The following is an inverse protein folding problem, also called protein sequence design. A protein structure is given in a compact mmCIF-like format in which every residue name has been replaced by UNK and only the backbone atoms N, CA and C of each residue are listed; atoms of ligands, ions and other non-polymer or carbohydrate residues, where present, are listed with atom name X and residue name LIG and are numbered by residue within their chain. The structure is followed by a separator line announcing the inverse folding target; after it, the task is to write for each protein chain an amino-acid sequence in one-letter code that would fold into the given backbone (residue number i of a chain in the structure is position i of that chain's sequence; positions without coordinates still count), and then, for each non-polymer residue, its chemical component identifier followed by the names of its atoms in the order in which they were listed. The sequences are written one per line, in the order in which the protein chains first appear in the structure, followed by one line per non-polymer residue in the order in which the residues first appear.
data_IF_371210359760
#
_entry.id   IF_371210359760
#
_cell.length_a   1.000
_cell.length_b   1.000
_cell.length_c   1.000
_cell.angle_alpha   90.00
_cell.angle_beta   90.00
_cell.angle_gamma   90.00
#
_symmetry.space_group_name_H-M   'P 1'
#
loop_
_entity.id
_entity.type
_entity.pdbx_description
1 polymer ?
#
# COMPACT_ATOMS: atom_id res chain seq x y z
N UNK A 1 -11.05 -18.64 -2.77
CA UNK A 1 -11.93 -18.09 -4.12
C UNK A 1 -11.96 -17.22 -4.43
N UNK A 2 -12.35 -16.56 -5.58
CA UNK A 2 -12.68 -14.92 -5.80
C UNK A 2 -13.86 -14.40 -4.99
N UNK A 3 -14.28 -13.06 -4.83
CA UNK A 3 -15.31 -12.86 -4.19
C UNK A 3 -16.44 -13.09 -5.33
N UNK A 4 -17.45 -12.98 -4.94
CA UNK A 4 -18.78 -12.76 -6.10
C UNK A 4 -19.07 -11.62 -6.70
N UNK A 5 -19.41 -11.50 -7.94
CA UNK A 5 -19.56 -10.55 -8.59
C UNK A 5 -20.95 -10.43 -8.46
N UNK A 6 -21.56 -9.23 -8.63
CA UNK A 6 -22.95 -8.59 -9.47
C UNK A 6 -23.09 -7.48 -9.86
N UNK A 7 -23.87 -7.08 -9.63
CA UNK A 7 -24.39 -5.54 -10.76
C UNK A 7 -24.54 -4.32 -9.28
N UNK A 8 -24.28 -3.25 -9.71
CA UNK A 8 -24.48 -2.01 -8.80
C UNK A 8 -25.72 -2.05 -8.56
N UNK A 9 -27.19 -2.00 -9.42
CA UNK A 9 -28.39 -2.06 -8.76
C UNK A 9 -28.57 -3.18 -8.10
N UNK A 10 -28.17 -4.25 -8.27
CA UNK A 10 -28.74 -5.87 -7.40
C UNK A 10 -28.47 -5.85 -6.19
N UNK A 11 -27.17 -4.87 -5.82
CA UNK A 11 -26.78 -4.63 -4.71
C UNK A 11 -27.23 -3.08 -3.96
N UNK A 12 -28.55 -2.75 -4.87
CA UNK A 12 -28.65 -1.35 -3.86
C UNK A 12 -27.88 -0.15 -4.37
N UNK A 13 -26.76 -0.04 -4.81
CA UNK A 13 -25.88 1.14 -5.41
C UNK A 13 -26.40 1.68 -6.94
N UNK A 14 -26.04 2.86 -6.95
CA UNK A 14 -26.43 3.73 -7.83
C UNK A 14 -25.02 3.76 -8.79
N UNK A 15 -24.86 3.35 -10.24
CA UNK A 15 -24.14 3.26 -10.87
C UNK A 15 -23.59 4.44 -11.27
N UNK A 16 -24.23 5.57 -11.44
CA UNK A 16 -23.79 6.97 -11.22
C UNK A 16 -23.19 7.44 -10.03
N UNK A 17 -23.27 6.87 -9.34
CA UNK A 17 -22.33 7.79 -7.72
C UNK A 17 -21.17 7.12 -8.17
N UNK A 18 -21.09 5.56 -8.40
CA UNK A 18 -19.70 5.16 -8.50
C UNK A 18 -19.01 5.77 -9.66
N UNK A 19 -19.77 6.31 -10.74
CA UNK A 19 -18.52 6.97 -12.21
C UNK A 19 -18.68 7.90 -11.92
N UNK A 20 -19.37 8.73 -11.02
CA UNK A 20 -18.81 10.19 -10.58
C UNK A 20 -17.73 10.04 -9.52
N UNK A 21 -17.48 8.92 -8.43
CA UNK A 21 -16.02 8.72 -7.51
C UNK A 21 -15.17 8.37 -8.61
N UNK A 22 -15.15 8.00 -9.52
CA UNK A 22 -13.90 7.84 -10.78
C UNK A 22 -14.01 8.58 -11.35
N UNK A 23 -14.70 9.74 -11.83
CA UNK A 23 -14.39 10.69 -12.61
C UNK A 23 -13.95 11.89 -11.59
N UNK A 24 -13.71 11.75 -10.19
CA UNK A 24 -13.25 12.67 -9.32
C UNK A 24 -11.89 12.53 -9.07
N UNK A 25 -12.14 10.99 -9.10
CA UNK A 25 -9.99 10.74 -9.06
C UNK A 25 -9.37 11.28 -10.00
N UNK A 26 -9.71 10.83 -11.30
CA UNK A 26 -9.42 11.01 -12.78
C UNK A 26 -8.99 13.02 -13.07
N UNK A 27 -10.06 13.27 -12.13
CA UNK A 27 -10.05 14.89 -12.64
C UNK A 27 -9.08 15.38 -11.55
N UNK A 28 -8.64 14.70 -10.29
CA UNK A 28 -7.80 15.77 -9.76
C UNK A 28 -6.28 15.44 -9.83
N UNK A 29 -5.61 16.72 -10.33
CA UNK A 29 -4.21 16.73 -10.71
C UNK A 29 -3.27 15.98 -9.89
N UNK A 30 -2.98 15.65 -8.84
CA UNK A 30 -2.35 14.94 -7.95
C UNK A 30 -2.52 13.31 -7.54
N UNK A 31 -3.69 13.23 -8.14
CA UNK A 31 -4.09 11.47 -7.93
C UNK A 31 -4.03 10.75 -9.48
N UNK A 32 -3.41 9.65 -9.15
CA UNK A 32 -2.65 8.66 -10.04
C UNK A 32 -3.72 7.28 -9.84
N UNK A 33 -4.99 6.85 -9.90
CA UNK A 33 -5.75 5.75 -9.20
C UNK A 33 -4.74 4.65 -10.08
N UNK A 34 -4.76 3.80 -9.93
CA UNK A 34 -4.18 2.04 -9.99
C UNK A 34 -5.07 0.84 -10.39
N UNK A 35 -5.69 1.04 -9.27
CA UNK A 35 -7.00 -0.16 -9.30
C UNK A 35 -7.89 0.21 -8.32
N UNK A 36 -9.21 -0.19 -8.49
CA UNK A 36 -10.58 -0.10 -7.55
C UNK A 36 -10.80 -1.59 -7.46
N UNK A 37 -11.44 -1.98 -6.31
CA UNK A 37 -12.54 -3.11 -6.38
C UNK A 37 -13.75 -2.75 -4.75
N UNK A 38 -14.74 -2.38 -5.54
CA UNK A 38 -15.72 -1.59 -4.54
C UNK A 38 -16.78 -3.11 -4.06
N UNK A 39 -16.87 -3.27 -3.29
CA UNK A 39 -17.45 -5.04 -2.58
C UNK A 39 -19.08 -4.17 -1.74
N UNK A 40 -19.81 -4.36 -1.90
CA UNK A 40 -21.38 -4.72 -0.90
C UNK A 40 -21.55 -5.92 -1.01
N UNK A 41 -22.19 -6.30 0.05
CA UNK A 41 -23.45 -7.29 0.46
C UNK A 41 -22.25 -8.59 0.22
N UNK A 42 -20.88 -8.22 0.28
CA UNK A 42 -20.19 -9.70 0.10
C UNK A 42 -19.97 -9.63 -1.22
N UNK A 43 -20.75 -9.09 -2.14
CA UNK A 43 -20.45 -9.10 -3.94
C UNK A 43 -19.59 -7.70 -4.43
N UNK A 44 -18.79 -8.22 -4.86
CA UNK A 44 -17.61 -7.18 -6.19
C UNK A 44 -18.82 -6.63 -7.08
N UNK A 45 -19.12 -5.30 -6.61
CA UNK A 45 -20.57 -4.69 -7.56
C UNK A 45 -19.49 -3.61 -8.58
N UNK A 46 -18.57 -2.89 -8.15
CA UNK A 46 -18.08 -2.53 -9.52
C UNK A 46 -15.85 -2.75 -9.20
N UNK A 47 -15.04 -2.90 -10.44
CA UNK A 47 -13.61 -3.48 -10.23
C UNK A 47 -13.05 -3.18 -11.36
N UNK A 48 -11.93 -1.80 -11.54
CA UNK A 48 -11.43 -1.45 -12.95
C UNK A 48 -9.87 -1.60 -12.35
N UNK A 49 -9.26 -1.34 -13.34
CA UNK A 49 -7.48 -0.90 -13.35
C UNK A 49 -7.25 -0.05 -14.31
N UNK A 50 -6.54 1.26 -14.12
CA UNK A 50 -6.12 1.87 -14.74
C UNK A 50 -5.03 1.48 -15.67
N UNK A 51 -5.02 0.97 -17.18
CA UNK A 51 -4.38 0.70 -17.42
C UNK A 51 -2.64 1.71 -17.81
N UNK A 52 -1.40 0.86 -17.17
CA UNK A 52 -0.77 -0.09 -17.61
C UNK A 52 -0.99 -1.56 -16.39
N UNK A 53 -1.52 -0.87 -15.13
CA UNK A 53 -1.62 -1.41 -14.10
C UNK A 53 -3.02 -2.84 -14.76
N UNK A 54 -2.73 -4.06 -14.08
CA UNK A 54 -3.62 -5.51 -13.99
C UNK A 54 -4.19 -5.77 -13.02
N UNK A 55 -5.63 -6.58 -12.98
CA UNK A 55 -5.74 -7.22 -11.87
C UNK A 55 -5.18 -8.33 -10.79
N UNK A 56 -4.29 -7.90 -11.43
CA UNK A 56 -3.10 -10.02 -11.07
C UNK A 56 -2.12 -9.24 -10.50
N UNK A 57 -1.47 -8.05 -11.10
CA UNK A 57 -0.25 -7.70 -10.54
C UNK A 57 -0.16 -7.24 -9.17
N UNK A 58 1.21 -7.79 -8.56
CA UNK A 58 1.00 -7.22 -7.09
C UNK A 58 1.30 -6.00 -7.35
N UNK A 59 0.86 -5.28 -5.59
CA UNK A 59 1.21 -3.77 -5.68
C UNK A 59 1.66 -3.58 -4.24
N UNK A 60 2.97 -2.49 -4.20
CA UNK A 60 3.20 -2.47 -2.93
C UNK A 60 2.53 -1.62 -1.82
N UNK A 61 1.82 -2.56 -0.83
CA UNK A 61 0.75 -1.58 -0.10
C UNK A 61 0.91 -0.58 1.26
N UNK A 62 2.22 -0.70 1.24
CA UNK A 62 2.46 0.34 2.24
C UNK A 62 2.45 0.02 3.77
N UNK A 63 2.18 0.96 4.41
CA UNK A 63 1.21 0.64 5.71
C UNK A 63 -0.02 -0.02 5.92
N UNK A 64 -0.22 -0.12 4.62
CA UNK A 64 -1.83 -1.23 4.81
C UNK A 64 -1.14 -2.53 4.94
N UNK A 65 0.10 -2.84 5.07
CA UNK A 65 0.24 -4.05 5.49
C UNK A 65 0.58 -4.57 6.95
N UNK A 66 0.16 -3.18 7.96
CA UNK A 66 0.04 -3.37 9.13
C UNK A 66 -1.71 -3.41 9.64
N UNK A 67 -2.41 -3.51 8.46
CA UNK A 67 -3.51 -3.95 8.51
C UNK A 67 -3.68 -5.91 8.44
N UNK A 68 -2.64 -6.24 7.98
CA UNK A 68 -2.35 -8.15 7.74
C UNK A 68 -1.83 -8.20 8.77
N UNK A 69 -0.42 -7.77 9.43
CA UNK A 69 -0.17 -7.80 10.85
C UNK A 69 -1.07 -8.09 11.84
N UNK A 70 -1.94 -7.20 12.22
CA UNK A 70 -3.02 -6.99 13.67
C UNK A 70 -3.55 -8.10 13.32
N UNK A 71 -4.43 -8.92 11.74
CA UNK A 71 -5.02 -9.90 11.80
C UNK A 71 -3.70 -11.26 12.05
N UNK A 72 -2.46 -11.19 11.75
CA UNK A 72 -1.43 -12.02 12.11
C UNK A 72 -1.49 -12.35 13.87
N UNK A 73 -1.80 -11.57 14.87
CA UNK A 73 -1.72 -10.73 15.66
C UNK A 73 -2.77 -11.83 16.43
N UNK A 74 -4.38 -11.48 16.08
CA UNK A 74 -5.14 -12.47 16.28
C UNK A 74 -5.16 -13.76 16.67
N UNK A 75 -4.81 -13.81 15.53
CA UNK A 75 -4.26 -15.40 15.11
C UNK A 75 -3.18 -16.30 16.60
N UNK A 76 -2.22 -15.12 16.51
CA UNK A 76 -0.95 -15.45 17.30
C UNK A 76 -1.84 -15.12 18.48
N UNK A 77 -2.53 -14.54 19.05
CA UNK A 77 -3.57 -14.20 20.73
C UNK A 77 -4.22 -15.32 20.69
N UNK A 78 -4.96 -15.94 19.63
CA UNK A 78 -5.82 -16.86 19.59
C UNK A 78 -5.22 -18.61 20.03
N UNK A 79 -3.89 -18.33 19.35
CA UNK A 79 -3.00 -19.89 19.65
C UNK A 79 -2.36 -19.71 20.88
N UNK A 80 -2.50 -18.72 21.92
CA UNK A 80 -1.68 -18.35 23.10
C UNK A 80 -0.15 -18.17 22.86
N UNK A 81 0.05 -17.83 21.36
CA UNK A 81 1.75 -17.44 21.13
C UNK A 81 2.21 -16.54 21.95
N UNK A 82 0.90 -15.11 21.89
CA UNK A 82 1.26 -13.96 22.92
C UNK A 82 0.05 -13.57 23.44
N UNK A 83 0.26 -12.62 24.38
CA UNK A 83 -0.51 -12.06 25.21
C UNK A 83 -1.01 -10.59 24.66
N UNK A 84 -1.81 -9.92 24.36
CA UNK A 84 -2.06 -8.33 24.28
C UNK A 84 -1.34 -7.25 25.48
N UNK A 85 -1.38 -8.46 26.44
CA UNK A 85 -0.65 -7.53 28.22
C UNK A 85 0.70 -7.90 28.36
N UNK A 86 1.04 -8.57 26.90
CA UNK A 86 2.69 -9.09 27.69
C UNK A 86 3.78 -7.56 27.34
N UNK A 87 4.52 -7.48 28.11
CA UNK A 87 5.48 -6.87 27.70
C UNK A 87 6.44 -6.93 26.53
N UNK A 88 6.38 -6.62 25.29
CA UNK A 88 7.54 -6.67 24.37
C UNK A 88 8.32 -6.94 24.81
N UNK A 89 9.45 -6.40 25.37
CA UNK A 89 10.91 -7.02 26.24
C UNK A 89 10.78 -8.30 26.72
N UNK A 90 9.39 -8.62 27.01
CA UNK A 90 9.26 -10.10 27.76
C UNK A 90 9.59 -11.31 26.72
N UNK A 91 9.21 -10.84 25.54
CA UNK A 91 9.63 -11.45 24.20
C UNK A 91 10.95 -11.38 23.75
N UNK A 92 11.82 -10.60 24.37
CA UNK A 92 13.45 -10.64 23.94
C UNK A 92 14.27 -10.45 25.32
N UNK A 93 14.40 -11.99 25.92
CA UNK A 93 14.94 -12.03 26.79
C UNK A 93 16.40 -11.46 27.48
N UNK A 94 17.19 -11.96 26.14
CA UNK A 94 18.26 -11.98 25.88
C UNK A 94 19.39 -10.48 25.93
N UNK A 95 18.31 -9.43 25.68
CA UNK A 95 18.37 -7.96 25.85
C UNK A 95 17.69 -7.05 27.26
N UNK A 96 16.63 -7.55 27.95
CA UNK A 96 15.96 -7.14 28.32
C UNK A 96 16.27 -6.22 29.60
N UNK A 97 17.57 -6.96 30.06
CA UNK A 97 18.25 -6.29 31.05
C UNK A 97 19.12 -4.63 31.04
N UNK A 98 19.02 -4.82 29.76
CA UNK A 98 19.84 -4.24 29.23
C UNK A 98 19.00 -2.85 28.81
N UNK A 99 17.48 -3.02 28.82
CA UNK A 99 16.47 -1.85 28.40
C UNK A 99 16.01 -0.50 30.00
N UNK A 100 15.76 0.26 29.41
CA UNK A 100 15.25 1.47 30.55
C UNK A 100 13.73 0.62 30.75
N UNK A 101 13.52 0.93 32.17
CA UNK A 101 12.44 0.48 32.64
C UNK A 101 11.16 0.76 32.14
N UNK A 102 11.36 2.33 31.49
CA UNK A 102 9.86 2.62 30.77
C UNK A 102 9.98 1.97 29.74
N UNK A 103 10.80 1.60 28.57
CA UNK A 103 10.50 0.83 27.36
C UNK A 103 10.06 -1.05 28.00
N UNK A 104 10.37 -1.36 28.96
CA UNK A 104 9.87 -2.73 29.30
C UNK A 104 8.44 -2.53 30.03
N UNK A 105 7.82 -1.08 30.13
CA UNK A 105 6.38 -0.87 29.99
C UNK A 105 5.84 -1.48 28.82
N UNK A 106 6.08 -1.45 27.68
CA UNK A 106 5.47 -1.00 26.65
C UNK A 106 4.53 -2.36 26.11
N UNK A 107 3.45 -2.79 26.69
CA UNK A 107 3.26 -3.54 26.20
C UNK A 107 2.57 -3.82 24.60
N UNK A 108 2.53 -5.14 24.12
CA UNK A 108 2.03 -5.35 22.80
C UNK A 108 0.51 -4.25 22.31
N UNK A 109 -0.29 -4.92 23.16
CA UNK A 109 -0.87 -3.88 22.73
C UNK A 109 -1.01 -2.20 23.01
N UNK A 110 -0.04 -1.54 23.16
CA UNK A 110 0.86 -0.17 23.00
C UNK A 110 1.19 0.07 21.87
N UNK A 111 1.93 -0.96 21.82
CA UNK A 111 2.54 -0.96 20.07
C UNK A 111 1.76 -1.14 19.36
N UNK A 112 0.45 -2.06 19.16
CA UNK A 112 -0.25 -2.07 18.12
C UNK A 112 -1.68 -1.04 18.44
N UNK A 113 -1.30 -0.21 18.80
CA UNK A 113 -2.30 1.32 18.88
C UNK A 113 -1.60 2.36 18.53
N UNK A 114 -0.55 2.36 18.36
CA UNK A 114 0.76 3.48 17.76
C UNK A 114 0.98 3.90 18.89
N UNK A 115 0.80 3.42 20.65
CA UNK A 115 0.99 4.23 21.78
C UNK A 115 2.10 3.65 22.43
N UNK A 116 3.29 3.59 21.76
CA UNK A 116 4.74 3.38 22.54
C UNK A 116 5.03 4.23 23.51
N UNK A 117 4.25 5.42 23.67
CA UNK A 117 4.78 6.77 24.75
C UNK A 117 6.28 7.16 23.81
N UNK A 118 6.75 6.73 22.67
CA UNK A 118 7.65 7.97 22.47
C UNK A 118 6.89 9.40 21.39
N UNK A 119 7.46 10.42 21.20
CA UNK A 119 7.04 11.37 21.16
C UNK A 119 7.44 11.81 19.50
N UNK A 120 8.05 10.81 18.75
CA UNK A 120 8.33 10.86 17.32
C UNK A 120 8.86 9.30 16.89
N UNK A 121 8.51 9.31 15.35
CA UNK A 121 8.74 8.09 14.77
C UNK A 121 10.17 7.78 15.36
N UNK A 122 10.45 6.44 15.54
CA UNK A 122 11.88 5.90 16.02
C UNK A 122 12.42 5.37 14.71
N UNK A 123 11.96 5.15 13.31
CA UNK A 123 12.82 3.99 12.64
C UNK A 123 13.59 4.33 12.46
N UNK A 124 14.30 5.29 11.79
CA UNK A 124 15.81 5.57 11.73
C UNK A 124 16.86 5.23 13.01
N UNK A 125 16.34 6.21 14.06
CA UNK A 125 17.04 5.64 15.46
C UNK A 125 17.29 4.15 15.87
N UNK A 126 16.00 3.64 15.36
CA UNK A 126 16.36 1.98 16.07
C UNK A 126 17.51 1.35 15.02
N UNK A 127 17.13 1.28 13.50
CA UNK A 127 17.78 0.79 12.69
C UNK A 127 19.29 1.38 12.90
N UNK A 128 19.74 2.81 13.44
CA UNK A 128 21.15 3.40 13.32
C UNK A 128 21.60 3.05 14.70
N UNK A 129 20.95 2.58 15.93
CA UNK A 129 21.33 2.17 17.32
C UNK A 129 21.40 0.75 16.64
N UNK A 130 20.51 -0.41 16.19
CA UNK A 130 20.88 -1.91 16.05
C UNK A 130 20.75 -2.14 14.94
N UNK A 131 21.29 -1.80 13.73
CA UNK A 131 21.00 -2.43 12.51
C UNK A 131 20.87 -3.65 12.30
N UNK A 132 21.25 -4.62 13.06
CA UNK A 132 21.06 -6.08 13.04
C UNK A 132 19.82 -6.94 13.85
N UNK A 133 19.79 -5.77 15.39
CA UNK A 133 18.36 -5.88 15.86
C UNK A 133 17.73 -4.97 16.64
N UNK A 134 16.91 -4.21 14.94
CA UNK A 134 15.95 -3.10 15.31
C UNK A 134 15.25 -3.16 16.70
N UNK A 135 14.73 -3.89 17.33
CA UNK A 135 13.95 -4.28 18.01
C UNK A 135 14.46 -3.43 19.35
N UNK A 136 15.72 -3.81 19.64
CA UNK A 136 16.92 -3.56 20.27
C UNK A 136 16.69 -2.25 20.42
N UNK A 137 17.35 -1.81 19.18
CA UNK A 137 17.58 -0.43 18.88
C UNK A 137 16.28 0.64 19.26
N UNK A 138 15.08 -0.30 19.40
CA UNK A 138 14.01 1.23 19.84
C UNK A 138 13.77 0.87 20.71
N UNK A 139 13.91 -0.26 21.80
CA UNK A 139 13.64 -0.30 23.29
C UNK A 139 15.11 0.28 24.20
N UNK A 140 15.89 0.46 23.58
CA UNK A 140 16.86 1.09 23.82
C UNK A 140 16.32 2.71 23.96
N UNK A 141 15.54 3.09 23.95
CA UNK A 141 15.29 4.82 23.57
C UNK A 141 13.55 4.19 24.59
N UNK A 142 13.95 5.31 26.13
CA UNK A 142 12.98 5.00 26.57
C UNK A 142 11.42 6.51 25.95
N UNK A 143 10.20 5.98 26.17
CA UNK A 143 9.55 6.81 26.14
C UNK A 143 9.52 8.02 26.77
N UNK A 144 9.28 8.74 26.09
CA UNK A 144 8.97 10.32 26.92
C UNK A 144 7.20 10.46 27.76
N UNK A 145 6.64 9.39 26.85
CA UNK A 145 5.53 9.65 27.84
C UNK A 145 4.98 8.33 28.44
N UNK A 146 4.01 7.74 28.92
CA UNK A 146 3.82 7.13 29.33
C UNK A 146 2.84 6.12 28.11
N UNK A 147 3.08 4.84 28.37
CA UNK A 147 3.04 3.85 27.26
C UNK A 147 1.52 3.57 27.16
N UNK A 148 1.05 3.73 26.05
CA UNK A 148 -0.82 3.84 26.03
C UNK A 148 -1.72 4.94 26.27
N UNK A 149 -0.91 6.31 26.11
CA UNK A 149 -1.49 6.98 26.51
C UNK A 149 -0.92 8.78 25.61
N UNK A 150 0.10 7.69 24.40
CA UNK A 150 0.57 9.47 23.64
C UNK A 150 0.27 8.27 22.30
N UNK A 151 -0.19 9.31 21.28
CA UNK A 151 -0.40 8.49 19.93
C UNK A 151 1.00 8.60 19.23
N UNK A 152 2.41 8.04 18.72
CA UNK A 152 2.80 8.79 17.78
C UNK A 152 2.81 7.58 16.45
N UNK A 153 2.86 7.53 15.11
CA UNK A 153 2.48 6.41 14.12
C UNK A 153 4.31 6.36 13.87
N UNK A 154 4.90 5.12 14.55
CA UNK A 154 5.89 4.83 15.19
C UNK A 154 5.98 3.43 14.98
N UNK A 155 6.93 3.25 13.73
CA UNK A 155 7.28 2.40 12.91
C UNK A 155 7.66 0.83 13.11
N UNK A 156 9.08 1.02 14.44
CA UNK A 156 9.57 -0.09 15.07
C UNK A 156 8.75 -0.65 16.27
N UNK A 157 7.67 0.05 16.69
CA UNK A 157 6.68 -0.45 17.57
C UNK A 157 5.78 -1.58 16.50
N UNK A 158 5.56 -1.68 15.52
CA UNK A 158 4.91 -2.71 14.78
C UNK A 158 6.15 -3.49 14.42
N UNK A 159 6.74 -3.24 14.20
CA UNK A 159 8.02 -4.17 13.48
C UNK A 159 8.48 -5.04 14.71
N UNK A 160 8.25 -4.50 16.20
CA UNK A 160 8.76 -5.14 17.16
C UNK A 160 7.73 -6.44 17.77
N UNK A 161 5.89 -6.14 16.82
CA UNK A 161 4.99 -7.15 17.20
C UNK A 161 5.21 -8.10 15.87
N UNK A 162 5.93 -7.17 15.00
CA UNK A 162 5.84 -8.47 13.33
C UNK A 162 7.29 -9.15 13.76
N UNK A 163 8.08 -8.68 14.84
CA UNK A 163 9.19 -9.87 15.36
C UNK A 163 8.69 -10.83 16.24
N UNK A 164 7.82 -10.63 17.11
CA UNK A 164 7.47 -11.16 18.21
C UNK A 164 6.91 -12.80 17.61
N UNK A 165 5.51 -12.08 16.75
CA UNK A 165 4.76 -12.71 15.91
C UNK A 165 5.61 -14.12 15.46
N UNK A 166 6.57 -13.83 14.73
CA UNK A 166 7.33 -14.51 13.63
C UNK A 166 8.39 -15.29 14.38
N UNK A 167 9.22 -14.98 15.71
CA UNK A 167 9.88 -15.85 16.69
C UNK A 167 9.11 -16.89 17.15
N UNK A 168 7.48 -16.46 17.92
CA UNK A 168 7.06 -17.30 18.27
C UNK A 168 6.43 -18.61 17.58
N UNK A 169 5.98 -18.06 16.18
CA UNK A 169 5.61 -18.55 15.23
C UNK A 169 6.63 -19.99 14.41
N UNK A 170 7.84 -19.12 14.86
CA UNK A 170 9.15 -20.36 13.67
C UNK A 170 9.06 -19.90 12.14
N UNK A 171 8.31 -18.76 11.80
CA UNK A 171 8.56 -18.54 10.30
C UNK A 171 7.84 -17.19 9.68
N UNK A 172 8.06 -16.89 8.85
CA UNK A 172 7.66 -15.23 8.39
C UNK A 172 6.70 -15.15 8.44
N UNK A 173 5.61 -13.37 8.31
CA UNK A 173 4.32 -13.67 8.20
C UNK A 173 3.44 -14.01 7.08
N UNK A 174 3.98 -14.81 6.01
CA UNK A 174 3.73 -15.00 4.69
C UNK A 174 3.14 -16.22 5.04
N UNK A 175 4.25 -17.23 5.43
CA UNK A 175 4.44 -18.10 6.03
C UNK A 175 3.25 -18.71 7.17
N UNK A 176 2.93 -17.47 8.22
CA UNK A 176 2.30 -17.46 9.49
C UNK A 176 1.22 -17.45 8.52
N UNK A 177 0.45 -16.26 7.70
CA UNK A 177 -1.03 -15.88 7.31
C UNK A 177 -0.87 -17.00 6.23
N UNK A 178 -0.38 -18.17 5.66
CA UNK A 178 -0.82 -18.56 4.63
C UNK A 178 -1.76 -19.42 4.75
N UNK A 179 -1.80 -20.91 5.82
CA UNK A 179 -2.71 -21.61 6.28
C UNK A 179 -4.25 -20.62 7.16
N UNK A 180 -3.78 -19.99 7.73
CA UNK A 180 -4.52 -18.77 8.41
C UNK A 180 -5.74 -18.11 7.58
N UNK A 181 -5.10 -17.21 7.10
CA UNK A 181 -6.02 -16.27 6.23
C UNK A 181 -5.54 -16.57 4.65
N UNK A 182 -4.85 -16.53 3.87
CA UNK A 182 -4.47 -16.26 2.54
C UNK A 182 -5.07 -17.56 1.90
N UNK A 183 -4.83 -18.93 2.50
CA UNK A 183 -5.47 -20.19 2.02
C UNK A 183 -6.36 -20.22 1.73
N UNK A 184 -7.66 -19.84 3.26
CA UNK A 184 -9.37 -19.46 3.32
C UNK A 184 -9.78 -18.61 2.99
N UNK A 185 -8.79 -17.39 2.26
CA UNK A 185 -9.28 -16.45 1.52
C UNK A 185 -9.21 -16.86 0.07
N UNK A 186 -8.53 -17.76 -0.43
CA UNK A 186 -8.02 -17.95 -1.74
C UNK A 186 -7.17 -16.60 -2.30
N UNK A 187 -6.11 -16.33 -1.62
CA UNK A 187 -5.25 -15.08 -1.86
C UNK A 187 -4.25 -16.03 -2.33
N UNK A 188 -3.34 -15.79 -3.21
CA UNK A 188 -2.47 -15.83 -4.22
C UNK A 188 -1.87 -14.92 -5.09
N UNK A 189 -0.77 -14.67 -5.66
CA UNK A 189 0.45 -14.25 -4.88
C UNK A 189 0.35 -13.35 -3.79
N UNK A 190 0.94 -13.54 -2.98
CA UNK A 190 1.34 -12.45 -1.69
C UNK A 190 2.84 -12.38 -1.64
N UNK A 191 3.61 -11.33 -1.62
CA UNK A 191 5.25 -10.97 -0.72
C UNK A 191 5.34 -10.14 0.14
N UNK A 192 6.14 -10.47 1.04
CA UNK A 192 6.48 -9.12 1.60
C UNK A 192 8.15 -8.61 2.21
N UNK A 193 8.52 -8.03 2.14
CA UNK A 193 9.93 -7.32 2.34
C UNK A 193 10.61 -7.70 3.66
N UNK A 194 11.47 -8.23 3.55
CA UNK A 194 11.89 -8.64 5.19
C UNK A 194 14.03 -7.47 5.37
N UNK A 195 13.96 -7.44 6.19
CA UNK A 195 14.62 -7.12 7.03
C UNK A 195 15.10 -7.15 8.74
N UNK A 196 16.03 -7.72 8.98
CA UNK A 196 16.99 -8.44 8.03
C UNK A 196 15.94 -9.80 7.68
N UNK A 197 17.17 -10.28 6.70
CA UNK A 197 16.69 -11.67 5.37
C UNK A 197 15.87 -12.51 6.87
N UNK A 198 15.01 -13.05 6.18
CA UNK A 198 13.83 -13.87 7.18
C UNK A 198 13.01 -13.57 8.19
N UNK A 199 12.93 -12.28 8.31
CA UNK A 199 11.86 -11.33 9.07
C UNK A 199 11.65 -10.18 8.46
N UNK A 200 10.02 -10.64 7.66
CA UNK A 200 9.20 -9.73 7.34
C UNK A 200 9.14 -8.15 7.93
N UNK A 201 8.67 -7.15 7.20
CA UNK A 201 8.60 -5.84 8.26
C UNK A 201 7.70 -5.67 9.01
N UNK A 202 6.24 -6.54 8.58
CA UNK A 202 5.14 -6.04 9.18
C UNK A 202 4.36 -4.95 8.69
N UNK A 203 5.31 -3.79 9.12
CA UNK A 203 4.56 -2.47 9.14
C UNK A 203 4.41 -1.67 7.80
N UNK A 204 5.17 -2.61 6.80
CA UNK A 204 5.53 -2.25 4.98
C UNK A 204 5.80 -3.30 4.23
N UNK A 205 5.95 -3.32 3.33
CA UNK A 205 6.16 -4.14 2.30
C UNK A 205 5.68 -4.88 2.14
N UNK A 206 4.30 -5.11 2.44
CA UNK A 206 3.50 -6.47 1.73
C UNK A 206 3.28 -6.01 0.31
N UNK A 207 3.56 -6.90 -0.53
CA UNK A 207 2.86 -6.63 -2.51
C UNK A 207 1.68 -7.69 -2.40
N UNK A 208 0.60 -7.23 -2.74
CA UNK A 208 -0.77 -7.66 -2.64
C UNK A 208 -1.38 -7.33 -3.86
N UNK A 209 -2.66 -7.72 -4.43
CA UNK A 209 -3.66 -7.57 -5.51
C UNK A 209 -4.39 -6.32 -4.83
N UNK A 210 -5.35 -5.78 -5.54
CA UNK A 210 -6.52 -4.77 -4.93
C UNK A 210 -7.36 -5.72 -4.69
N UNK A 211 -7.34 -7.35 -5.33
CA UNK A 211 -8.74 -7.96 -4.79
C UNK A 211 -8.48 -8.29 -3.40
N UNK A 212 -7.18 -8.59 -3.35
CA UNK A 212 -6.58 -9.44 -1.91
C UNK A 212 -7.01 -8.10 -0.82
N UNK A 213 -6.82 -6.45 -1.02
CA UNK A 213 -7.27 -5.68 -0.23
C UNK A 213 -8.35 -6.03 0.45
N UNK A 214 -9.55 -6.17 -0.63
CA UNK A 214 -11.03 -5.94 -0.74
C UNK A 214 -11.19 -7.23 0.12
N UNK A 215 -10.46 -8.09 0.14
CA UNK A 215 -10.91 -9.78 0.64
C UNK A 215 -10.78 -9.82 2.49
N UNK A 216 -9.64 -8.83 3.02
CA UNK A 216 -9.34 -8.96 3.69
C UNK A 216 -10.58 -8.14 4.83
N UNK A 217 -11.04 -6.70 3.71
CA UNK A 217 -11.77 -5.47 4.14
C UNK A 217 -13.18 -7.00 4.64
N UNK A 218 -13.68 -6.99 3.29
CA UNK A 218 -14.76 -8.32 3.41
C UNK A 218 -14.32 -9.04 4.56
N UNK A 219 -13.40 -9.91 5.03
CA UNK A 219 -13.49 -10.77 6.06
C UNK A 219 -13.77 -9.82 7.37
N UNK A 220 -13.20 -8.52 7.37
CA UNK A 220 -13.50 -7.79 8.97
C UNK A 220 -14.68 -7.61 8.88
N UNK A 221 -15.67 -6.56 7.82
CA UNK A 221 -16.48 -6.40 7.58
C UNK A 221 -17.51 -7.43 7.92
N UNK A 222 -17.34 -8.62 7.75
CA UNK A 222 -18.22 -9.60 7.88
C UNK A 222 -17.83 -9.96 9.75
N UNK A 223 -17.53 -9.47 10.61
CA UNK A 223 -16.79 -10.01 11.96
C UNK A 223 -16.16 -11.40 11.98
N UNK A 224 -15.34 -11.59 10.96
CA UNK A 224 -14.27 -12.86 10.82
C UNK A 224 -14.73 -13.96 9.82
N UNK A 225 -15.98 -14.05 9.61
CA UNK A 225 -16.58 -15.26 8.90
C UNK A 225 -16.19 -14.67 7.19
N UNK A 226 -16.32 -15.94 6.88
CA UNK A 226 -15.99 -16.02 4.74
C UNK A 226 -16.28 -17.41 4.81
N UNK A 227 -17.36 -17.08 3.58
CA UNK A 227 -17.86 -18.32 3.35
C UNK A 227 -18.83 -19.14 4.21
N UNK A 228 -19.15 -18.34 5.37
CA UNK A 228 -20.28 -19.19 6.27
C UNK A 228 -18.94 -20.26 7.50
N UNK A 229 -17.61 -20.15 7.09
CA UNK A 229 -16.65 -20.40 8.29
C UNK A 229 -16.36 -19.17 9.03
N UNK A 230 -15.76 -19.24 10.43
CA UNK A 230 -14.96 -18.50 10.96
C UNK A 230 -13.49 -18.88 10.84
N UNK A 231 -13.28 -17.75 9.88
CA UNK A 231 -12.01 -17.62 9.74
C UNK A 231 -10.87 -16.41 10.69
N UNK A 232 -11.36 -15.58 10.88
CA UNK A 232 -10.95 -14.76 11.82
C UNK A 232 -11.07 -15.31 12.96
N UNK A 233 -10.15 -14.71 14.09
CA UNK A 233 -10.66 -14.84 15.59
C UNK A 233 -11.75 -14.66 16.04
N UNK A 234 -12.66 -14.91 16.66
CA UNK A 234 -13.81 -15.04 17.27
C UNK A 234 -13.61 -13.10 18.39
N UNK A 235 -14.36 -12.22 17.75
CA UNK A 235 -14.32 -11.08 18.36
C UNK A 235 -13.54 -9.98 17.78
N UNK A 236 -12.17 -10.85 17.56
CA UNK A 236 -11.26 -10.05 16.95
C UNK A 236 -11.10 -8.89 16.10
N UNK A 237 -12.05 -9.17 14.97
CA UNK A 237 -12.36 -7.49 14.09
C UNK A 237 -13.40 -6.77 14.87
N UNK A 238 -13.82 -7.09 16.33
CA UNK A 238 -14.55 -5.91 17.13
C UNK A 238 -13.48 -5.30 17.53
N UNK A 239 -12.08 -6.16 17.99
CA UNK A 239 -11.35 -5.27 18.50
C UNK A 239 -10.37 -4.79 18.04
N UNK A 240 -9.98 -5.03 16.74
CA UNK A 240 -9.33 -4.06 15.68
C UNK A 240 -10.08 -2.65 15.29
N UNK A 241 -11.33 -2.60 15.43
CA UNK A 241 -12.08 -1.24 14.93
C UNK A 241 -11.93 -0.41 16.64
N UNK A 242 -12.37 -0.80 17.84
CA UNK A 242 -12.24 0.10 19.07
C UNK A 242 -11.11 0.80 18.93
N UNK A 243 -11.89 2.07 19.29
CA UNK A 243 -10.63 3.06 19.59
C UNK A 243 -9.85 2.82 20.22
N UNK A 244 -8.70 2.93 20.42
CA UNK A 244 -7.95 2.75 21.75
C UNK A 244 -7.26 4.02 22.00
N UNK A 245 -6.93 5.10 21.15
CA UNK A 245 -6.08 6.34 21.37
C UNK A 245 -6.24 7.35 20.37
N UNK A 246 -6.40 8.76 21.02
CA UNK A 246 -7.15 9.98 20.21
C UNK A 246 -5.42 10.21 19.49
N UNK A 247 -6.46 10.96 18.13
CA UNK A 247 -5.52 11.43 17.07
C UNK A 247 -5.74 12.32 16.44
N UNK A 248 -6.07 13.07 17.45
CA UNK A 248 -6.98 14.98 17.13
C UNK A 248 -5.76 15.55 16.64
N UNK A 249 -4.36 15.57 17.16
CA UNK A 249 -2.79 16.20 16.14
C UNK A 249 -2.71 15.83 15.24
N UNK A 250 -3.60 15.12 14.32
CA UNK A 250 -3.14 14.20 13.16
C UNK A 250 -3.56 15.64 11.91
N UNK A 251 -4.32 16.55 12.39
CA UNK A 251 -4.88 17.72 11.31
C UNK A 251 -5.59 17.15 10.55
N UNK A 252 -5.43 16.35 9.55
CA UNK A 252 -6.56 15.55 8.60
C UNK A 252 -8.10 15.16 9.02
N UNK A 253 -8.96 15.15 8.21
CA UNK A 253 -10.00 15.47 9.12
C UNK A 253 -10.68 13.57 9.58
N UNK A 254 -10.15 12.66 8.18
CA UNK A 254 -10.16 11.52 8.30
C UNK A 254 -9.01 10.58 9.30
N UNK A 255 -8.15 11.43 9.86
CA UNK A 255 -6.44 10.83 10.88
C UNK A 255 -6.84 11.51 11.87
N UNK A 256 -8.01 12.62 11.97
CA UNK A 256 -7.93 12.90 13.70
C UNK A 256 -9.36 12.37 14.50
N UNK A 257 -9.43 11.06 13.69
CA UNK A 257 -11.05 10.31 14.54
C UNK A 257 -10.20 9.40 15.77
N UNK A 258 -9.23 9.05 15.39
CA UNK A 258 -8.23 8.06 16.26
C UNK A 258 -7.87 7.35 15.91
N UNK A 259 -7.41 5.93 16.61
CA UNK A 259 -6.53 4.49 16.25
C UNK A 259 -6.60 3.74 17.05
N UNK A 260 -7.42 2.36 16.16
CA UNK A 260 -7.69 1.11 16.78
C UNK A 260 -6.55 0.05 16.80
N UNK A 261 -6.14 -0.71 16.24
CA UNK A 261 -5.30 -1.72 16.42
C UNK A 261 -5.25 -2.04 14.84
N UNK A 262 -3.61 -1.16 14.22
CA UNK A 262 -3.54 -1.11 13.41
C UNK A 262 -4.76 -0.29 12.39
N UNK A 263 -5.35 0.54 12.62
CA UNK A 263 -6.28 0.84 11.44
C UNK A 263 -6.93 2.08 12.19
N UNK A 264 -7.09 3.07 11.14
CA UNK A 264 -7.59 4.44 11.52
C UNK A 264 -8.99 4.40 11.64
N UNK A 265 -9.96 5.30 12.81
CA UNK A 265 -11.07 5.38 12.76
C UNK A 265 -11.20 6.48 11.39
N UNK A 266 -12.26 6.54 11.14
CA UNK A 266 -12.60 7.61 9.86
C UNK A 266 -13.98 8.43 10.13
N UNK A 267 -14.44 9.68 9.66
CA UNK A 267 -15.53 10.78 9.40
C UNK A 267 -16.83 9.62 9.57
N UNK A 268 -16.08 8.23 8.95
CA UNK A 268 -17.43 7.05 8.61
C UNK A 268 -16.31 5.62 8.07
N UNK A 269 -16.84 5.04 9.08
CA UNK A 269 -16.25 3.63 9.33
C UNK A 269 -14.88 3.51 9.68
N UNK A 270 -14.02 3.00 9.31
CA UNK A 270 -12.61 2.66 9.84
C UNK A 270 -11.93 2.08 8.44
N UNK A 271 -10.54 2.17 8.36
CA UNK A 271 -9.44 1.74 7.69
C UNK A 271 -8.50 1.16 7.76
N UNK A 272 -7.40 0.70 6.71
CA UNK A 272 -6.17 0.61 6.33
C UNK A 272 -5.91 1.28 5.46
N UNK A 273 -4.43 2.15 6.06
CA UNK A 273 -4.23 2.87 5.04
C UNK A 273 -2.59 2.68 4.09
N UNK A 274 -2.09 2.81 3.46
CA UNK A 274 -0.70 3.09 3.08
C UNK A 274 -0.20 4.34 2.48
N UNK A 275 1.11 4.79 2.42
CA UNK A 275 1.37 6.02 1.68
C UNK A 275 1.03 5.86 0.61
N UNK A 276 0.94 7.15 -0.34
CA UNK A 276 0.35 7.75 -1.31
C UNK A 276 -1.01 7.08 -1.71
N UNK A 277 -2.00 6.61 -1.19
CA UNK A 277 -3.13 5.99 -1.22
C UNK A 277 -3.58 4.59 -1.82
N UNK A 278 -2.98 3.74 -0.88
CA UNK A 278 -3.45 2.41 -0.44
C UNK A 278 -4.58 2.29 0.33
N UNK A 279 -5.45 1.95 0.16
CA UNK A 279 -6.80 1.92 1.20
C UNK A 279 -7.72 1.16 1.07
N UNK A 280 -8.34 -0.30 2.30
CA UNK A 280 -8.94 -0.59 2.72
C UNK A 280 -9.99 0.05 3.49
N UNK A 281 -11.31 0.42 2.62
CA UNK A 281 -12.24 1.16 3.57
C UNK A 281 -13.07 0.65 3.77
N UNK A 282 -13.71 0.39 5.15
CA UNK A 282 -14.45 -0.70 5.85
C UNK A 282 -15.57 0.62 6.45
N UNK A 283 -16.99 0.18 5.56
CA UNK A 283 -18.21 1.07 6.11
C UNK A 283 -19.27 -0.08 6.28
N UNK A 284 -19.23 -0.37 7.88
CA UNK A 284 -20.04 -1.30 8.59
C UNK A 284 -21.78 -0.65 8.40
N UNK A 285 -22.31 0.51 8.88
CA UNK A 285 -23.69 0.55 8.51
C UNK A 285 -23.89 0.63 6.81
N UNK A 286 -22.87 0.84 5.98
CA UNK A 286 -23.80 0.71 4.69
C UNK A 286 -23.27 -0.68 3.91
N UNK A 287 -22.18 -1.71 4.63
CA UNK A 287 -21.91 -3.17 4.32
C UNK A 287 -21.23 -2.96 2.95
N UNK A 288 -20.40 -1.92 3.38
CA UNK A 288 -19.32 -2.29 1.93
C UNK A 288 -18.43 -2.00 2.29
N UNK A 289 -17.00 -2.72 1.57
CA UNK A 289 -15.66 -2.43 1.41
C UNK A 289 -15.08 -1.65 0.16
N UNK A 290 -14.27 -0.69 0.19
CA UNK A 290 -13.58 -0.04 -0.99
C UNK A 290 -12.46 -0.21 -0.93
N UNK A 291 -11.50 -1.01 -1.36
CA UNK A 291 -10.50 -1.06 -1.74
C UNK A 291 -9.94 -0.37 -2.97
N UNK A 292 -8.64 0.20 -2.52
CA UNK A 292 -7.70 1.21 -3.82
C UNK A 292 -6.41 1.27 -3.02
N UNK A 293 -5.81 1.19 -4.72
CA UNK A 293 -4.33 1.23 -5.22
C UNK A 293 -3.98 2.50 -5.76
N UNK A 294 -3.43 3.59 -5.64
CA UNK A 294 -2.62 4.88 -6.40
C UNK A 294 -1.43 5.12 -5.71
N UNK A 295 -1.54 6.70 -6.78
CA UNK A 295 -0.28 7.37 -6.40
C UNK A 295 -0.88 8.68 -6.39
N UNK A 296 -0.79 9.18 -4.63
CA UNK A 296 -1.45 10.67 -4.58
C UNK A 296 -0.02 10.98 -3.48
N UNK A 297 0.20 12.06 -2.98
CA UNK A 297 0.11 12.71 -1.89
C UNK A 297 -1.03 13.02 -1.17
N UNK A 298 -2.06 13.71 -1.54
CA UNK A 298 -3.19 14.30 -1.13
C UNK A 298 -4.35 13.04 -1.00
N UNK A 299 -3.67 12.12 0.02
CA UNK A 299 -4.69 10.97 0.12
C UNK A 299 -6.35 11.18 0.78
N UNK A 300 -6.36 12.50 1.87
CA UNK A 300 -7.66 13.12 2.18
C UNK A 300 -8.36 13.60 0.91
N UNK A 301 -8.02 13.90 -0.35
CA UNK A 301 -9.24 14.31 -1.18
C UNK A 301 -9.71 13.11 -1.92
N UNK A 302 -9.04 11.36 -1.88
CA UNK A 302 -9.79 10.25 -2.20
C UNK A 302 -10.77 9.85 -1.50
N UNK A 303 -10.40 10.02 -0.07
CA UNK A 303 -11.40 9.98 1.32
C UNK A 303 -12.69 11.06 0.97
N UNK A 304 -12.47 12.03 1.04
CA UNK A 304 -13.45 13.23 0.39
C UNK A 304 -14.24 13.06 -0.95
N UNK A 305 -13.54 12.48 -2.06
CA UNK A 305 -14.54 12.14 -3.48
C UNK A 305 -14.96 10.98 -2.42
N UNK A 306 -14.79 9.97 -1.72
CA UNK A 306 -15.73 8.26 -1.36
C UNK A 306 -16.87 9.29 -0.35
N UNK A 307 -16.50 10.04 0.19
CA UNK A 307 -17.56 10.64 1.28
C UNK A 307 -18.77 11.40 0.43
N UNK A 308 -18.09 12.14 -0.94
CA UNK A 308 -19.35 12.80 -1.76
C UNK A 308 -20.05 12.15 -2.84
N UNK A 309 -19.49 11.09 -3.43
CA UNK A 309 -20.20 10.48 -4.50
C UNK A 309 -20.18 9.39 -4.19
N UNK A 310 -19.43 8.11 -3.24
CA UNK A 310 -20.16 6.64 -3.17
C UNK A 310 -21.14 6.77 -2.12
N UNK A 311 -20.41 7.34 -1.21
CA UNK A 311 -21.35 7.06 0.60
C UNK A 311 -22.83 7.29 0.33
N UNK A 312 -23.77 8.50 -0.49
CA UNK A 312 -24.89 8.32 -1.04
C UNK A 312 -25.25 7.78 -2.11
N UNK A 313 -24.23 7.00 -2.87
CA UNK A 313 -24.84 6.38 -4.28
C UNK A 313 -25.21 4.51 -3.15
N UNK A 314 -25.29 4.26 -1.83
CA UNK A 314 -25.51 3.09 -1.15
C UNK A 314 -27.03 3.46 -0.32
N UNK A 315 -27.76 1.96 -0.80
CA UNK A 315 -28.99 2.10 -0.03
C UNK A 315 -30.31 2.48 -0.94
N UNK A 316 -29.77 3.32 -1.57
CA UNK A 316 -30.49 3.42 -2.96
C UNK A 316 -31.47 1.95 -3.59
N UNK A 317 -32.45 2.75 -4.73
CA UNK A 317 -32.92 2.13 -5.86
C UNK A 317 -32.13 1.64 -7.07
N UNK A 318 -31.44 0.76 -7.11
CA UNK A 318 -31.04 0.67 -8.38
C UNK A 318 -31.55 1.19 -10.04
N UNK A 319 -30.18 2.24 -10.39
CA UNK A 319 -30.13 2.71 -11.89
C UNK A 319 -30.68 1.88 -13.29
N UNK A 320 -30.66 0.52 -12.91
CA UNK A 320 -31.03 -0.74 -13.60
C UNK A 320 -30.14 -1.00 -15.07
N UNK A 321 -30.43 -2.01 -15.98
CA UNK A 321 -29.27 -2.67 -16.68
C UNK A 321 -28.78 -2.12 -17.27
N UNK A 322 -29.05 -0.62 -17.66
CA UNK A 322 -28.16 0.12 -18.70
C UNK A 322 -27.00 0.83 -17.93
N UNK A 323 -27.41 1.32 -17.00
CA UNK A 323 -26.91 2.38 -16.20
C UNK A 323 -25.63 1.10 -15.55
N UNK A 324 -25.78 0.15 -15.63
CA UNK A 324 -24.83 -1.26 -14.62
C UNK A 324 -23.91 -1.17 -15.87
N UNK A 325 -24.59 -1.66 -17.33
CA UNK A 325 -23.22 -1.57 -18.16
C UNK A 325 -22.65 -0.35 -18.36
N UNK A 326 -22.97 0.62 -18.63
CA UNK A 326 -22.60 1.49 -18.80
C UNK A 326 -21.24 1.69 -18.05
N UNK A 327 -21.39 1.72 -16.66
CA UNK A 327 -20.14 1.99 -15.66
C UNK A 327 -19.09 0.75 -16.10
N UNK A 328 -19.78 -0.92 -16.03
CA UNK A 328 -18.53 -1.71 -16.10
C UNK A 328 -17.81 -1.06 -17.94
N UNK A 329 -18.56 -0.90 -18.92
CA UNK A 329 -18.02 -0.08 -20.07
C UNK A 329 -16.88 0.80 -19.80
N UNK A 330 -16.75 1.65 -18.79
CA UNK A 330 -15.87 2.84 -17.92
C UNK A 330 -15.42 2.26 -17.31
N UNK A 331 -15.53 1.47 -16.63
CA UNK A 331 -14.81 0.64 -15.46
C UNK A 331 -13.43 0.06 -16.85
N UNK A 332 -14.47 -0.53 -17.27
CA UNK A 332 -13.16 -1.66 -18.71
C UNK A 332 -12.45 -1.02 -19.53
N UNK A 333 -12.07 0.50 -19.23
CA UNK A 333 -11.44 1.63 -20.20
C UNK A 333 -10.82 2.21 -19.40
N UNK A 334 -10.38 2.36 -18.21
CA UNK A 334 -9.65 2.64 -17.62
C UNK A 334 -7.89 3.02 -18.06
N UNK A 335 -7.77 4.30 -18.05
CA UNK A 335 -6.17 4.13 -18.56
C UNK A 335 -5.79 5.31 -17.68
N UNK A 336 -4.43 4.92 -17.20
CA UNK A 336 -3.25 6.80 -17.05
C UNK A 336 -3.23 7.07 -18.21
N UNK A 337 -3.38 8.54 -18.08
CA UNK A 337 -2.36 9.09 -19.45
C UNK A 337 -1.33 9.15 -19.88
N UNK A 338 -0.92 8.90 -21.24
CA UNK A 338 0.38 8.33 -21.09
C UNK A 338 1.21 9.76 -21.94
N UNK A 339 2.35 9.88 -21.70
CA UNK A 339 3.27 10.85 -21.90
C UNK A 339 3.19 10.48 -23.93
N UNK A 340 2.93 11.45 -24.74
CA UNK A 340 3.44 11.27 -26.05
C UNK A 340 4.29 11.99 -26.50
N UNK A 341 4.72 11.49 -27.82
CA UNK A 341 6.24 12.17 -28.78
C UNK A 341 6.02 11.10 -29.70
N UNK A 342 7.74 12.08 -30.77
CA UNK A 342 7.95 11.41 -31.81
C UNK A 342 8.76 10.39 -31.40
N UNK A 343 9.15 9.45 -32.40
CA UNK A 343 10.43 8.39 -32.48
C UNK A 343 11.81 8.93 -32.24
N UNK A 344 11.61 10.37 -33.15
CA UNK A 344 12.99 10.78 -33.85
C UNK A 344 12.75 12.00 -33.47
N UNK A 345 13.90 12.96 -32.55
CA UNK A 345 14.01 14.36 -32.94
C UNK A 345 13.93 14.69 -34.35
N UNK A 346 13.99 16.40 -33.73
CA UNK A 346 14.45 17.16 -34.71
C UNK A 346 15.44 17.88 -35.40
N UNK A 347 16.19 16.71 -34.46
CA UNK A 347 17.93 17.61 -35.28
C UNK A 347 18.79 17.65 -34.19
N UNK A 348 19.16 16.76 -33.16
CA UNK A 348 20.00 16.36 -32.23
C UNK A 348 20.89 15.26 -32.60
N UNK A 349 22.21 15.57 -32.59
CA UNK A 349 23.18 14.99 -32.75
C UNK A 349 24.02 14.01 -31.61
N UNK A 350 23.07 14.48 -30.57
CA UNK A 350 23.51 14.27 -29.14
C UNK A 350 22.83 13.22 -28.59
N UNK A 351 23.57 11.76 -28.64
CA UNK A 351 23.10 10.28 -27.97
C UNK A 351 23.36 10.07 -26.88
N UNK A 352 23.82 10.84 -25.69
CA UNK A 352 24.00 10.64 -24.76
C UNK A 352 23.67 12.12 -23.49
N UNK A 353 23.27 11.56 -22.31
CA UNK A 353 22.93 12.60 -21.22
C UNK A 353 23.03 12.02 -19.86
N UNK A 354 24.24 13.18 -19.12
CA UNK A 354 24.03 12.90 -17.73
C UNK A 354 23.83 13.96 -16.55
N UNK A 355 23.47 13.17 -15.57
CA UNK A 355 22.61 14.13 -14.39
C UNK A 355 21.89 13.60 -13.24
N UNK A 356 22.26 14.55 -12.36
CA UNK A 356 20.89 13.92 -11.33
C UNK A 356 21.21 12.31 -10.64
N UNK A 357 22.23 12.31 -10.64
CA UNK A 357 22.61 10.67 -10.18
C UNK A 357 21.80 9.49 -11.58
N UNK A 358 21.64 10.15 -12.71
CA UNK A 358 21.27 9.33 -13.95
C UNK A 358 22.71 9.32 -15.17
N UNK A 359 22.44 8.50 -15.77
CA UNK A 359 23.00 8.34 -17.68
C UNK A 359 21.97 8.06 -18.18
N UNK A 360 22.12 8.33 -19.37
CA UNK A 360 20.77 7.72 -20.40
C UNK A 360 21.57 7.68 -21.78
N UNK A 361 21.60 7.44 -22.66
CA UNK A 361 22.32 6.71 -23.96
C UNK A 361 20.76 6.71 -25.00
N UNK A 362 20.91 6.89 -26.10
CA UNK A 362 20.01 6.40 -27.45
C UNK A 362 21.10 5.08 -27.86
N UNK A 363 20.16 4.13 -28.14
CA UNK A 363 20.61 2.53 -28.58
C UNK A 363 19.59 1.77 -29.05
N UNK A 364 19.45 1.69 -30.54
CA UNK A 364 18.56 0.62 -31.16
C UNK A 364 17.13 1.25 -31.33
N UNK A 365 17.25 2.56 -31.33
CA UNK A 365 15.77 2.89 -31.34
C UNK A 365 15.15 3.71 -29.83
N UNK A 366 15.45 3.48 -28.92
CA UNK A 366 15.16 3.59 -27.68
C UNK A 366 16.30 4.27 -26.93
N UNK A 367 16.15 4.24 -25.44
CA UNK A 367 17.23 4.63 -24.54
C UNK A 367 17.20 3.71 -23.69
N UNK A 368 18.63 4.13 -22.95
CA UNK A 368 19.33 3.12 -22.00
C UNK A 368 19.10 4.33 -20.87
N UNK A 369 18.64 3.47 -19.66
CA UNK A 369 18.68 4.99 -18.94
C UNK A 369 19.05 4.04 -17.45
N UNK A 370 20.03 4.48 -16.77
CA UNK A 370 20.74 3.68 -15.40
C UNK A 370 21.24 4.73 -13.90
N UNK A 371 21.10 4.13 -13.03
CA UNK A 371 21.69 4.73 -12.00
C UNK A 371 23.30 4.39 -11.75
N UNK A 372 23.92 3.44 -12.63
CA UNK A 372 24.70 2.92 -11.67
C UNK A 372 24.70 1.53 -11.07
N UNK A 373 23.48 1.05 -10.89
CA UNK A 373 22.85 -0.19 -10.17
C UNK A 373 21.69 -0.66 -11.11
N UNK A 374 20.68 0.09 -11.48
CA UNK A 374 19.71 -0.32 -12.07
C UNK A 374 20.19 0.00 -13.56
N UNK A 375 19.41 -0.78 -14.85
CA UNK A 375 19.98 -0.35 -16.40
C UNK A 375 18.49 -0.74 -16.99
N UNK A 376 17.56 0.37 -17.42
CA UNK A 376 16.63 -0.04 -18.12
C UNK A 376 16.35 0.26 -19.55
N UNK A 377 16.29 -0.47 -20.58
CA UNK A 377 16.12 -0.12 -21.99
C UNK A 377 14.70 -0.27 -22.21
N UNK A 378 14.71 1.31 -22.23
CA UNK A 378 13.06 2.00 -22.87
C UNK A 378 13.00 2.21 -24.13
N UNK A 379 11.91 1.46 -24.35
CA UNK A 379 11.20 2.10 -26.13
C UNK A 379 10.36 3.56 -25.93
N UNK A 380 11.16 4.17 -26.88
CA UNK A 380 10.36 5.86 -27.46
C UNK A 380 9.55 5.72 -28.29
N UNK A 381 8.27 6.88 -28.28
CA UNK A 381 7.25 7.23 -29.77
C UNK A 381 6.64 5.78 -30.44
N UNK A 382 6.05 5.51 -28.72
CA UNK A 382 5.60 4.00 -29.18
C UNK A 382 3.86 4.33 -29.25
N UNK A 383 3.39 5.88 -29.01
CA UNK A 383 2.35 6.45 -28.61
C UNK A 383 1.30 6.43 -27.73
N UNK A 384 1.82 5.02 -26.66
CA UNK A 384 1.09 4.67 -25.62
C UNK A 384 2.12 4.18 -24.17
N UNK A 385 1.26 3.41 -23.51
CA UNK A 385 2.44 2.40 -22.51
C UNK A 385 2.88 1.43 -23.18
N UNK A 386 4.20 1.49 -23.15
CA UNK A 386 4.89 -0.10 -23.44
C UNK A 386 5.64 -0.73 -22.27
N UNK A 387 4.40 -2.01 -21.76
CA UNK A 387 5.30 -2.35 -20.36
C UNK A 387 6.78 -3.39 -20.64
N UNK A 388 7.07 -3.67 -19.64
CA UNK A 388 8.51 -4.33 -19.40
C UNK A 388 8.43 -4.97 -18.12
N UNK A 389 8.50 -6.33 -18.54
CA UNK A 389 8.36 -7.04 -17.31
C UNK A 389 9.48 -6.71 -16.28
N UNK A 390 10.60 -6.41 -16.36
CA UNK A 390 11.63 -6.36 -15.26
C UNK A 390 12.28 -7.90 -15.69
N UNK A 391 13.40 -8.06 -14.83
CA UNK A 391 13.94 -9.53 -14.33
C UNK A 391 14.91 -9.09 -12.89
N UNK A 392 15.80 -9.97 -12.66
CA UNK A 392 16.48 -9.68 -11.51
C UNK A 392 17.04 -8.93 -10.88
N UNK A 393 17.81 -8.14 -12.21
CA UNK A 393 17.95 -6.94 -12.18
C UNK A 393 17.42 -5.16 -12.52
N UNK A 394 15.87 -5.55 -13.02
CA UNK A 394 15.55 -4.32 -13.26
C UNK A 394 13.90 -4.65 -12.89
N UNK A 395 13.26 -3.40 -11.97
CA UNK A 395 11.90 -3.70 -11.83
C UNK A 395 10.99 -3.51 -12.84
N UNK A 396 9.69 -4.47 -12.58
CA UNK A 396 8.80 -4.10 -14.11
C UNK A 396 8.20 -2.59 -14.12
N UNK A 397 8.11 -2.10 -15.13
CA UNK A 397 8.34 -0.30 -15.69
C UNK A 397 7.32 -0.73 -16.95
N UNK A 398 5.63 0.25 -17.12
CA UNK A 398 5.77 0.75 -18.35
C UNK A 398 6.21 2.29 -18.44
N UNK A 399 6.79 2.09 -20.07
CA UNK A 399 7.12 3.63 -20.20
C UNK A 399 6.26 4.29 -20.89
N UNK A 400 6.17 5.34 -21.66
CA UNK A 400 5.76 6.32 -22.45
C UNK A 400 6.58 7.59 -22.91
N UNK A 401 6.57 8.29 -23.97
CA UNK A 401 7.05 9.25 -24.24
C UNK A 401 7.88 8.96 -25.35
N UNK A 402 8.49 10.04 -25.92
CA UNK A 402 8.89 10.64 -26.94
C UNK A 402 10.36 12.22 -27.05
N UNK A 403 10.27 12.33 -28.26
CA UNK A 403 10.82 13.43 -28.61
C UNK A 403 9.46 14.62 -28.80
N UNK A 404 9.58 15.87 -28.35
CA UNK A 404 8.63 16.95 -28.08
C UNK A 404 10.08 18.43 -28.40
N UNK A 405 9.94 18.42 -29.66
CA UNK A 405 11.26 19.34 -30.30
C UNK A 405 12.25 18.72 -30.23
N UNK A 406 13.37 19.33 -29.53
CA UNK A 406 14.80 19.12 -28.68
C UNK A 406 15.02 18.24 -27.78
N UNK A 407 13.77 18.24 -27.14
CA UNK A 407 13.93 17.36 -25.65
C UNK A 407 13.09 15.72 -25.69
N UNK A 408 13.70 15.19 -25.16
CA UNK A 408 13.61 13.75 -24.88
C UNK A 408 12.37 13.83 -23.87
N UNK A 409 11.32 13.22 -23.20
CA UNK A 409 10.37 13.34 -22.45
C UNK A 409 10.04 11.83 -22.60
N UNK A 410 10.20 11.04 -21.04
CA UNK A 410 9.85 9.49 -20.69
C UNK A 410 9.10 9.96 -19.38
N UNK A 411 8.10 8.82 -19.64
CA UNK A 411 7.50 8.75 -18.13
C UNK A 411 7.33 7.47 -18.05
N UNK A 412 8.25 6.90 -16.53
CA UNK A 412 8.29 5.43 -16.42
C UNK A 412 7.18 5.37 -15.27
N UNK A 413 6.12 4.06 -15.16
CA UNK A 413 5.01 3.76 -14.24
C UNK A 413 5.94 2.45 -13.73
N UNK A 414 6.58 2.74 -12.47
CA UNK A 414 7.01 0.89 -11.45
C UNK A 414 5.48 0.33 -11.19
N UNK A 415 5.38 -0.99 -11.47
CA UNK A 415 4.53 -1.41 -11.75
C UNK A 415 3.58 -2.07 -10.55
N UNK A 416 4.46 -2.65 -10.04
CA UNK A 416 4.92 -2.99 -8.11
C UNK A 416 4.51 -1.89 -7.45
N UNK A 417 4.10 -0.60 -7.82
CA UNK A 417 4.09 0.42 -6.53
C UNK A 417 3.41 1.21 -7.43
N UNK A 418 3.60 2.46 -6.40
CA UNK A 418 2.67 3.84 -6.64
C UNK A 418 3.48 4.69 -7.04
N UNK A 419 4.80 4.54 -7.74
CA UNK A 419 5.90 5.56 -8.23
C UNK A 419 5.73 5.67 -9.71
N UNK A 420 5.91 6.56 -10.19
CA UNK A 420 5.78 7.26 -11.08
C UNK A 420 7.02 8.68 -11.52
N UNK A 421 8.37 8.20 -12.55
CA UNK A 421 8.89 9.18 -12.61
C UNK A 421 8.84 9.85 -14.24
N UNK A 422 9.05 10.74 -13.92
CA UNK A 422 9.54 11.61 -15.10
C UNK A 422 10.59 12.37 -15.64
N UNK A 423 11.27 11.91 -16.96
CA UNK A 423 12.41 12.46 -17.58
C UNK A 423 12.35 13.12 -18.34
N UNK A 424 13.19 14.41 -17.99
CA UNK A 424 13.63 14.92 -19.38
C UNK A 424 14.88 15.03 -19.65
N UNK A 425 15.00 14.64 -20.97
CA UNK A 425 16.93 14.46 -21.72
C UNK A 425 17.16 16.08 -22.59
N UNK A 426 17.62 16.92 -21.51
CA UNK A 426 17.97 18.34 -22.12
C UNK A 426 19.18 18.42 -23.72
N UNK A 427 18.56 19.50 -24.62
CA UNK A 427 19.63 19.34 -25.54
C UNK A 427 20.51 19.67 -25.35
N UNK A 428 20.91 20.53 -23.85
CA UNK A 428 21.95 20.43 -23.44
C UNK A 428 22.79 19.40 -22.67
N UNK A 429 22.20 18.23 -22.58
CA UNK A 429 22.84 17.48 -21.86
C UNK A 429 23.01 16.50 -20.89
N UNK A 430 21.93 17.49 -20.32
CA UNK A 430 21.23 17.31 -18.65
C UNK A 430 20.20 16.13 -18.46
N UNK A 431 19.79 15.83 -17.73
CA UNK A 431 18.73 14.93 -16.98
C UNK A 431 18.17 15.66 -15.64
N UNK A 432 16.94 16.05 -15.89
CA UNK A 432 16.14 16.42 -14.82
C UNK A 432 14.78 15.11 -14.59
N UNK A 433 15.30 14.32 -13.82
CA UNK A 433 14.08 13.13 -13.26
C UNK A 433 13.29 14.38 -12.16
N UNK A 434 11.82 13.60 -12.25
CA UNK A 434 10.75 14.80 -11.00
C UNK A 434 10.01 13.46 -10.86
N UNK A 435 9.76 12.78 -9.27
CA UNK A 435 9.00 12.00 -8.78
C UNK A 435 7.22 12.40 -9.26
N UNK A 436 6.61 11.87 -9.57
CA UNK A 436 5.33 12.23 -8.76
C UNK A 436 5.08 12.16 -7.80
N UNK A 437 4.80 10.49 -7.11
CA UNK A 437 5.36 10.31 -6.00
C UNK A 437 6.69 9.69 -5.50
N UNK A 438 7.56 10.59 -3.96
CA UNK A 438 9.19 10.44 -4.10
C UNK A 438 9.12 9.12 -3.36
N UNK A 439 9.98 8.50 -3.61
CA UNK A 439 9.79 6.98 -2.46
C UNK A 439 10.61 7.23 -1.88
N UNK A 440 9.83 6.74 -0.38
CA UNK A 440 10.12 7.01 0.98
C UNK A 440 11.76 6.83 1.28
N UNK A 441 12.56 6.32 0.77
CA UNK A 441 14.12 6.27 1.44
C UNK A 441 15.01 7.31 -0.06
N UNK A 442 14.00 8.10 -0.67
CA UNK A 442 14.21 9.50 -1.24
C UNK A 442 15.33 9.04 -2.43
N UNK A 443 15.52 7.37 -2.92
CA UNK A 443 16.28 6.95 -3.92
C UNK A 443 16.28 7.19 -5.65
N UNK A 444 16.56 6.07 -6.29
CA UNK A 444 16.23 6.58 -7.53
C UNK A 444 15.79 5.13 -8.52
N UNK A 445 16.51 4.32 -9.37
CA UNK A 445 16.37 3.60 -9.63
C UNK A 445 16.35 2.23 -9.07
N UNK A 446 17.33 2.48 -7.99
CA UNK A 446 17.70 1.39 -7.32
C UNK A 446 16.89 1.43 -5.76
N UNK A 447 15.79 2.27 -5.43
CA UNK A 447 14.82 1.96 -4.70
C UNK A 447 13.68 1.30 -5.52
N UNK A 448 13.33 1.34 -6.99
CA UNK A 448 12.85 0.59 -7.36
C UNK A 448 12.71 -0.57 -7.32
N UNK A 449 14.13 -1.16 -8.02
CA UNK A 449 14.72 -2.80 -7.39
C UNK A 449 14.39 -3.02 -5.78
N UNK A 450 14.71 -2.38 -4.89
CA UNK A 450 14.57 -2.40 -3.53
C UNK A 450 13.10 -2.65 -3.51
N UNK A 451 12.25 -2.14 -3.81
CA UNK A 451 10.77 -2.39 -3.61
C UNK A 451 10.17 -3.21 -4.36
N UNK A 452 10.45 -4.17 -5.10
CA UNK A 452 10.04 -5.16 -5.87
C UNK A 452 9.52 -5.92 -5.11
N UNK A 453 8.18 -6.72 -5.25
CA UNK A 453 7.57 -8.11 -4.82
C UNK A 453 8.81 -8.95 -4.52
N UNK A 454 9.39 -9.31 -3.39
CA UNK A 454 10.16 -10.72 -3.28
C UNK A 454 9.71 -11.20 -4.14
N UNK A 455 10.58 -12.34 -4.64
CA UNK A 455 9.96 -13.89 -4.96
C UNK A 455 9.29 -14.54 -4.39
N UNK A 456 7.95 -15.16 -4.45
CA UNK A 456 7.13 -16.03 -3.85
C UNK A 456 8.39 -17.47 -3.42
N UNK A 457 8.80 -17.18 -1.95
CA UNK A 457 9.58 -18.72 -1.59
C UNK A 457 8.75 -19.89 -2.34
N UNK A 458 9.24 -20.72 -3.09
CA UNK A 458 8.66 -21.59 -3.97
C UNK A 458 8.01 -22.84 -2.91
#
# INVERSE_FOLDING_TARGET
MALPRSTPSAQGVAASGVAAFVDALEAHPAIDPHGIVLVRHGHVVAEGWWAPFTPDRLHLLYSLSKTFLSTAVGFAVQEGLLSLDDAVADHFPEFRDQLPEASRRILVRHALAMASGHAIDMATTSITTDPLEPVRGFLLHAPEHEPGTWFTYNQPANYSVAAIVQRAAGTDLVGYLRPRLLDPLGVEPVSWQQYPSGRSLGFTGLHATTETIAKLGQVHLADGVWEGEQVLPDGWAAEVREKRVDTDREGNPDWAQGYGFQVWMARHGYRGDGAYGQFCVILPEQDVVLALTSATEDMQAILDAAWTHLLPAFGVDGEGEDADRALADRLGALELPATGGAATGSGTARTSWEGSGLTAALEDGGVVLADGTVTLRLPIGTGGWTVLEGDDDAPPVAVSGGWTDDVLRLDLQFLEGPHRLHVELLPAGGIVPQWGTTPLDFGMLNSMLGQRAPSPLA
#
